data_IF_873962389969
#
_entry.id   IF_873962389969
#
_cell.length_a   1.000
_cell.length_b   1.000
_cell.length_c   1.000
_cell.angle_alpha   90.00
_cell.angle_beta   90.00
_cell.angle_gamma   90.00
#
_symmetry.space_group_name_H-M   'P 1'
#
loop_
_entity.id
_entity.type
_entity.pdbx_description
1 polymer ?
#
# COMPACT_ATOMS: atom_id res chain seq x y z
N UNK A 1 10.02 10.44 -0.20
CA UNK A 1 9.20 9.08 -1.69
C UNK A 1 8.33 10.19 -2.01
N UNK A 2 6.82 9.54 -1.35
CA UNK A 2 5.45 10.33 -1.96
C UNK A 2 6.03 11.77 -2.99
N UNK A 3 5.89 13.12 -1.67
CA UNK A 3 6.35 14.61 -2.46
C UNK A 3 7.30 14.28 -3.33
N UNK A 4 8.62 14.12 -3.36
CA UNK A 4 9.76 14.32 -4.39
C UNK A 4 9.01 13.33 -5.84
N UNK A 5 8.64 12.33 -6.01
CA UNK A 5 7.55 11.78 -6.74
C UNK A 5 6.48 12.79 -7.61
N UNK A 6 5.82 12.93 -6.63
CA UNK A 6 4.63 13.83 -7.16
C UNK A 6 5.34 15.12 -8.04
N UNK A 7 6.74 15.48 -7.28
CA UNK A 7 6.99 17.21 -7.81
C UNK A 7 7.72 16.82 -9.07
N UNK A 8 8.64 15.48 -9.22
CA UNK A 8 9.24 14.67 -10.36
C UNK A 8 8.03 14.63 -11.70
N UNK A 9 7.01 13.86 -11.46
CA UNK A 9 5.79 13.62 -12.64
C UNK A 9 4.87 14.78 -12.88
N UNK A 10 4.76 15.77 -12.15
CA UNK A 10 4.13 17.07 -11.80
C UNK A 10 5.31 17.74 -12.78
N UNK A 11 6.46 17.55 -12.67
CA UNK A 11 7.63 18.66 -13.69
C UNK A 11 7.35 17.68 -15.18
N UNK A 12 7.15 16.66 -15.62
CA UNK A 12 7.25 16.03 -16.44
C UNK A 12 5.58 16.23 -17.55
N UNK A 13 4.42 15.98 -16.66
CA UNK A 13 3.27 16.64 -17.45
C UNK A 13 3.15 17.99 -17.85
N UNK A 14 3.64 19.05 -16.94
CA UNK A 14 3.85 20.67 -17.37
C UNK A 14 5.22 21.30 -17.61
N UNK A 15 6.03 20.57 -18.29
CA UNK A 15 7.13 20.59 -18.78
C UNK A 15 7.68 21.42 -18.29
N UNK A 16 7.90 21.59 -16.90
CA UNK A 16 8.96 22.39 -15.75
C UNK A 16 10.23 21.90 -15.84
N UNK A 17 11.02 22.86 -16.09
CA UNK A 17 13.03 22.46 -16.04
C UNK A 17 13.72 22.53 -14.91
N UNK A 18 13.27 21.99 -13.48
CA UNK A 18 14.00 21.91 -12.30
C UNK A 18 14.84 20.44 -12.22
N UNK A 19 15.41 20.66 -11.23
CA UNK A 19 16.38 19.38 -11.28
C UNK A 19 15.69 18.01 -10.92
N UNK A 20 15.82 17.62 -12.42
CA UNK A 20 15.08 16.15 -12.41
C UNK A 20 16.05 14.84 -12.16
N UNK A 21 17.55 15.00 -12.51
CA UNK A 21 18.24 13.70 -11.99
C UNK A 21 18.32 13.69 -10.42
N UNK A 22 18.29 14.58 -9.84
CA UNK A 22 18.21 14.94 -8.07
C UNK A 22 17.14 14.35 -7.35
N UNK A 23 15.78 14.50 -8.23
CA UNK A 23 14.07 14.15 -7.91
C UNK A 23 14.49 12.47 -8.09
N UNK A 24 14.93 12.12 -9.06
CA UNK A 24 14.96 10.62 -9.71
C UNK A 24 15.84 9.96 -8.63
N UNK A 25 16.95 10.18 -8.52
CA UNK A 25 17.84 9.75 -7.55
C UNK A 25 17.22 9.72 -6.17
N UNK A 26 16.66 10.70 -5.36
CA UNK A 26 15.83 10.70 -4.44
C UNK A 26 14.53 9.42 -4.28
N UNK A 27 14.24 9.66 -5.51
CA UNK A 27 12.97 7.98 -6.07
C UNK A 27 13.31 6.81 -5.95
N UNK A 28 14.50 6.69 -6.07
CA UNK A 28 15.09 5.36 -6.49
C UNK A 28 15.59 5.08 -5.18
N UNK A 29 16.86 6.24 -4.59
CA UNK A 29 16.93 5.80 -2.97
C UNK A 29 15.75 5.64 -1.99
N UNK A 30 14.59 6.05 -1.94
CA UNK A 30 13.65 5.66 -1.24
C UNK A 30 12.80 4.64 -1.63
N UNK A 31 13.25 3.87 -3.02
CA UNK A 31 12.73 2.27 -3.33
C UNK A 31 13.54 1.52 -2.76
N UNK A 32 15.23 1.84 -2.85
CA UNK A 32 15.83 1.00 -2.23
C UNK A 32 15.94 0.74 -0.75
N UNK A 33 15.81 1.70 0.15
CA UNK A 33 15.43 1.76 0.96
C UNK A 33 14.42 1.24 1.75
N UNK A 34 13.28 1.14 0.67
CA UNK A 34 12.31 0.29 1.34
C UNK A 34 12.27 -1.23 1.04
N UNK A 35 13.40 -1.71 0.03
CA UNK A 35 13.76 -3.07 -0.23
C UNK A 35 14.64 -3.57 1.10
N UNK A 36 15.25 -2.71 1.52
CA UNK A 36 16.57 -3.09 2.23
C UNK A 36 16.40 -3.00 3.89
N UNK A 37 15.21 -2.44 4.38
CA UNK A 37 14.59 -2.54 5.43
C UNK A 37 13.87 -3.54 5.74
N UNK A 38 13.84 -4.60 5.10
CA UNK A 38 13.41 -6.13 5.40
C UNK A 38 12.07 -6.18 4.52
N UNK A 39 11.06 -5.20 4.02
CA UNK A 39 9.73 -4.83 3.88
C UNK A 39 9.77 -4.97 2.02
N UNK A 40 9.15 -5.56 1.34
CA UNK A 40 9.39 -5.64 0.16
C UNK A 40 8.21 -4.57 -0.22
N UNK A 41 6.93 -4.01 0.75
CA UNK A 41 6.11 -3.68 0.27
C UNK A 41 6.38 -2.27 -0.10
N UNK A 42 7.18 -1.82 0.72
CA UNK A 42 7.93 0.09 0.95
C UNK A 42 8.01 0.36 -0.74
N UNK A 43 8.74 -0.46 -1.27
CA UNK A 43 9.24 -0.15 -2.27
C UNK A 43 8.15 0.02 -3.46
N UNK A 44 7.44 -1.27 -3.31
CA UNK A 44 6.17 -1.23 -4.59
C UNK A 44 5.24 0.39 -4.04
N UNK A 45 5.10 0.21 -2.63
CA UNK A 45 4.13 1.66 -2.35
C UNK A 45 4.44 2.77 -3.25
N UNK A 46 6.16 2.78 -3.36
CA UNK A 46 6.20 4.49 -3.95
C UNK A 46 5.85 4.16 -5.60
N UNK A 47 6.28 3.24 -5.89
CA UNK A 47 5.94 3.01 -7.47
C UNK A 47 4.28 3.19 -8.13
N UNK A 48 3.46 2.01 -7.28
CA UNK A 48 1.68 2.28 -6.95
C UNK A 48 1.54 3.53 -7.16
N UNK A 49 2.43 4.57 -5.93
CA UNK A 49 1.90 5.80 -5.63
C UNK A 49 2.03 6.89 -7.59
N UNK A 50 3.42 6.64 -7.55
CA UNK A 50 4.14 7.47 -8.59
C UNK A 50 2.60 6.91 -9.82
N UNK A 51 2.48 5.78 -10.57
CA UNK A 51 1.79 5.63 -11.27
C UNK A 51 0.50 6.00 -11.10
N UNK A 52 -0.35 5.99 -9.69
CA UNK A 52 -1.62 6.72 -9.76
C UNK A 52 -1.30 8.07 -9.80
N UNK A 53 -0.01 9.07 -9.05
CA UNK A 53 0.03 10.46 -9.44
C UNK A 53 0.24 11.04 -10.98
N UNK A 54 1.14 9.95 -11.62
CA UNK A 54 1.06 10.42 -12.37
C UNK A 54 -0.45 10.12 -13.93
N UNK A 55 -0.87 9.50 -13.27
CA UNK A 55 -2.10 8.98 -14.16
C UNK A 55 -3.10 10.49 -13.67
N UNK A 56 -3.27 10.56 -12.33
CA UNK A 56 -3.99 11.98 -11.75
C UNK A 56 -3.72 13.43 -12.72
N UNK A 57 -2.30 13.35 -12.67
CA UNK A 57 -1.40 14.72 -13.30
C UNK A 57 -1.91 14.74 -14.70
N UNK A 58 -1.68 13.67 -16.08
CA UNK A 58 -2.05 13.87 -16.75
C UNK A 58 -3.68 14.13 -17.38
N UNK A 59 -4.96 13.37 -16.13
CA UNK A 59 -5.82 13.69 -16.72
C UNK A 59 -6.49 14.70 -16.23
N UNK A 60 -5.33 16.00 -15.04
CA UNK A 60 -5.93 17.64 -14.78
C UNK A 60 -5.32 17.58 -16.14
N UNK A 61 -4.08 17.76 -16.42
CA UNK A 61 -3.39 18.75 -17.12
C UNK A 61 -4.24 18.76 -18.63
N UNK A 62 -4.69 16.78 -18.91
CA UNK A 62 -4.95 17.58 -20.70
C UNK A 62 -6.89 17.82 -20.10
N UNK A 63 -7.48 19.05 -20.98
CA UNK A 63 -8.53 19.86 -20.89
C UNK A 63 -9.47 18.57 -21.72
N UNK A 64 -9.05 17.88 -22.03
CA UNK A 64 -10.02 16.64 -22.91
C UNK A 64 -10.67 15.57 -22.02
N UNK A 65 -11.44 15.12 -22.63
CA UNK A 65 -12.01 13.96 -21.49
C UNK A 65 -11.83 12.91 -20.73
N UNK A 66 -12.16 12.64 -19.45
CA UNK A 66 -11.52 12.22 -18.26
C UNK A 66 -11.64 10.57 -18.70
N UNK A 67 -11.35 10.32 -19.25
CA UNK A 67 -10.85 8.70 -20.13
C UNK A 67 -9.47 8.69 -19.83
N UNK A 68 -8.84 7.57 -19.11
CA UNK A 68 -7.54 6.78 -19.63
C UNK A 68 -7.32 6.16 -20.63
N UNK A 69 -6.66 6.43 -21.88
CA UNK A 69 -6.18 5.70 -22.98
C UNK A 69 -5.97 4.37 -22.43
N UNK A 70 -6.34 3.27 -23.24
CA UNK A 70 -6.19 1.77 -22.87
C UNK A 70 -4.42 1.68 -22.89
N UNK A 71 -4.27 2.39 -23.82
CA UNK A 71 -2.46 1.98 -23.91
C UNK A 71 -1.76 2.23 -22.35
N UNK A 72 -2.20 3.30 -21.96
CA UNK A 72 -1.89 3.68 -20.05
C UNK A 72 -1.86 2.67 -19.75
N UNK A 73 -3.45 2.06 -19.06
CA UNK A 73 -3.84 0.47 -19.27
C UNK A 73 -2.60 0.03 -18.93
N UNK A 74 -3.12 -0.62 -20.24
CA UNK A 74 -2.42 -1.80 -20.27
C UNK A 74 -0.39 -1.76 -19.75
N UNK A 75 0.17 -0.47 -20.38
CA UNK A 75 1.54 -0.27 -19.47
C UNK A 75 1.37 -0.45 -17.81
N UNK A 76 0.53 0.16 -17.22
CA UNK A 76 0.06 -0.36 -15.77
C UNK A 76 0.25 -2.17 -15.66
N UNK A 77 -0.44 -2.54 -16.34
CA UNK A 77 -0.87 -3.89 -16.06
C UNK A 77 0.81 -4.79 -16.35
N UNK A 78 1.30 -4.32 -17.63
CA UNK A 78 2.67 -4.69 -17.86
C UNK A 78 3.42 -4.50 -16.73
N UNK A 79 3.83 -3.16 -16.30
CA UNK A 79 4.24 -2.74 -14.79
C UNK A 79 4.36 -3.69 -14.01
N UNK A 80 2.66 -4.02 -13.46
CA UNK A 80 2.43 -4.70 -11.98
C UNK A 80 2.56 -5.89 -12.38
N UNK A 81 2.48 -6.83 -13.76
CA UNK A 81 3.48 -8.10 -14.24
C UNK A 81 4.41 -8.36 -13.70
N UNK A 82 5.59 -7.16 -14.17
CA UNK A 82 7.03 -7.67 -14.19
C UNK A 82 7.62 -7.18 -12.83
N UNK A 83 6.66 -6.22 -11.98
CA UNK A 83 7.27 -6.19 -9.72
C UNK A 83 6.61 -7.65 -9.74
N UNK A 84 5.46 -8.62 -10.16
CA UNK A 84 4.72 -9.90 -9.59
C UNK A 84 6.62 -11.13 -10.17
N UNK A 85 6.73 -10.66 -11.72
CA UNK A 85 7.79 -11.30 -12.14
C UNK A 85 9.28 -11.40 -11.30
N UNK A 86 9.42 -10.26 -11.08
CA UNK A 86 10.68 -9.75 -10.34
C UNK A 86 10.55 -10.24 -8.47
N UNK A 87 9.71 -10.34 -8.20
CA UNK A 87 9.48 -10.79 -6.45
C UNK A 87 10.31 -11.89 -6.36
N UNK A 88 10.99 -13.17 -7.10
CA UNK A 88 11.54 -14.10 -6.91
C UNK A 88 12.70 -13.58 -7.05
N UNK A 89 13.72 -13.11 -7.90
CA UNK A 89 14.55 -12.25 -8.31
C UNK A 89 15.17 -11.63 -7.08
N UNK A 90 13.84 -10.51 -6.78
CA UNK A 90 14.23 -9.91 -5.66
C UNK A 90 14.29 -10.45 -4.09
N UNK A 91 14.04 -11.08 -3.93
CA UNK A 91 14.01 -12.27 -2.74
C UNK A 91 15.18 -12.94 -2.44
N UNK A 92 16.08 -13.78 -3.47
CA UNK A 92 16.90 -14.00 -3.75
C UNK A 92 18.40 -13.15 -4.25
N UNK A 93 18.14 -12.10 -4.44
CA UNK A 93 18.94 -10.93 -4.21
C UNK A 93 19.38 -10.27 -2.59
N UNK A 94 18.45 -10.48 -1.78
CA UNK A 94 17.90 -10.17 -0.35
C UNK A 94 18.78 -11.06 0.73
N UNK A 95 18.59 -12.77 0.17
CA UNK A 95 19.79 -13.84 0.75
C UNK A 95 18.26 -14.19 1.19
N UNK A 96 17.68 -14.44 0.53
CA UNK A 96 15.95 -15.69 1.37
C UNK A 96 16.62 -16.76 -0.01
N UNK A 97 16.66 -17.88 1.00
CA UNK A 97 16.61 -19.36 0.24
C UNK A 97 15.32 -19.81 0.04
N UNK A 98 14.86 -19.72 -1.09
CA UNK A 98 13.81 -20.12 -1.62
C UNK A 98 13.52 -21.46 -2.17
N UNK A 99 14.45 -22.43 -2.35
CA UNK A 99 15.00 -23.98 -2.37
C UNK A 99 13.85 -24.69 -2.45
N UNK A 100 13.58 -24.58 -1.86
CA UNK A 100 11.16 -25.62 -1.40
C UNK A 100 10.06 -25.54 -2.33
N UNK A 101 10.39 -23.92 -3.43
CA UNK A 101 9.50 -23.58 -4.12
C UNK A 101 10.06 -23.80 -5.55
N UNK A 102 9.30 -23.92 -6.59
CA UNK A 102 9.27 -23.93 -7.95
C UNK A 102 9.20 -22.98 -8.33
N UNK A 103 9.75 -22.25 -9.74
CA UNK A 103 9.31 -20.76 -10.34
C UNK A 103 7.82 -20.41 -10.26
N UNK A 104 7.31 -21.91 -10.47
CA UNK A 104 5.91 -21.94 -11.00
C UNK A 104 4.85 -21.80 -9.74
N UNK A 105 5.02 -22.53 -8.64
CA UNK A 105 4.58 -22.80 -7.53
C UNK A 105 4.74 -21.55 -6.52
N UNK A 106 5.92 -20.70 -6.79
CA UNK A 106 5.64 -19.32 -6.29
C UNK A 106 4.58 -18.08 -6.79
N UNK A 107 4.51 -18.26 -8.03
CA UNK A 107 4.01 -17.53 -9.28
C UNK A 107 2.59 -17.84 -8.44
N UNK A 108 2.03 -19.50 -8.65
CA UNK A 108 1.13 -19.54 -8.18
C UNK A 108 0.29 -19.19 -6.70
N UNK A 109 1.24 -19.23 -5.50
CA UNK A 109 1.35 -18.59 -4.18
C UNK A 109 0.80 -17.42 -4.64
N UNK A 110 1.25 -16.37 -4.96
CA UNK A 110 0.81 -14.67 -5.05
C UNK A 110 -0.34 -14.86 -5.54
N UNK A 111 -0.70 -15.47 -6.59
CA UNK A 111 -1.78 -15.65 -7.02
C UNK A 111 -2.84 -15.83 -6.88
N UNK A 112 -2.93 -16.97 -5.91
CA UNK A 112 -4.00 -17.86 -5.54
C UNK A 112 -4.21 -18.36 -3.72
N UNK A 113 -2.91 -18.14 -3.12
CA UNK A 113 -2.70 -18.68 -1.64
C UNK A 113 -3.71 -18.38 -0.83
N UNK A 114 -3.78 -16.56 -1.10
CA UNK A 114 -4.86 -16.05 -0.43
C UNK A 114 -6.02 -16.32 0.02
N UNK A 115 -6.76 -16.85 -1.50
CA UNK A 115 -7.95 -17.24 -1.28
C UNK A 115 -7.82 -18.23 -1.06
N UNK A 116 -7.15 -19.43 -1.53
CA UNK A 116 -7.41 -20.69 -0.55
C UNK A 116 -7.17 -20.61 1.35
N UNK A 117 -6.13 -19.69 1.63
CA UNK A 117 -6.01 -19.40 2.84
C UNK A 117 -7.39 -19.10 3.55
N UNK A 118 -8.14 -18.06 3.17
CA UNK A 118 -9.51 -17.60 3.27
C UNK A 118 -9.92 -18.69 3.84
N UNK A 119 -10.29 -19.52 2.28
CA UNK A 119 -11.57 -20.82 2.47
C UNK A 119 -11.16 -21.83 3.57
N UNK A 120 -9.72 -22.31 3.51
CA UNK A 120 -10.02 -23.24 4.69
C UNK A 120 -9.99 -22.46 5.98
N UNK A 121 -9.96 -21.26 6.02
CA UNK A 121 -10.07 -20.61 7.63
C UNK A 121 -11.68 -20.10 7.85
N UNK A 122 -12.34 -20.08 6.64
CA UNK A 122 -13.70 -19.97 7.06
C UNK A 122 -14.62 -21.30 7.06
N UNK A 123 -14.01 -22.33 6.10
CA UNK A 123 -14.01 -23.50 6.18
C UNK A 123 -13.80 -24.59 8.05
N UNK A 124 -13.09 -23.77 8.80
CA UNK A 124 -12.33 -24.62 9.81
C UNK A 124 -13.45 -23.64 11.30
N UNK A 125 -14.43 -22.65 10.78
CA UNK A 125 -15.42 -22.54 11.48
C UNK A 125 -15.33 -21.56 12.70
N UNK A 126 -13.84 -21.42 13.46
CA UNK A 126 -13.24 -20.75 14.36
C UNK A 126 -13.13 -19.21 13.67
N UNK A 127 -14.38 -18.08 14.57
CA UNK A 127 -14.12 -16.78 14.14
C UNK A 127 -15.30 -15.98 15.23
N UNK A 128 -14.98 -15.28 15.40
CA UNK A 128 -15.67 -14.04 16.42
C UNK A 128 -14.73 -13.61 17.84
N UNK A 129 -13.55 -13.66 17.73
CA UNK A 129 -12.37 -13.07 18.27
C UNK A 129 -12.53 -11.87 19.36
N UNK A 130 -11.88 -11.82 20.58
CA UNK A 130 -12.36 -10.60 20.93
C UNK A 130 -11.78 -9.73 21.00
N UNK A 131 -11.55 -8.29 20.94
CA UNK A 131 -11.36 -7.17 20.02
C UNK A 131 -9.78 -7.10 20.61
N UNK A 132 -9.32 -7.51 21.69
CA UNK A 132 -8.27 -8.03 22.12
C UNK A 132 -7.26 -8.60 21.68
N UNK A 133 -7.59 -9.17 20.69
CA UNK A 133 -6.54 -10.09 19.69
C UNK A 133 -7.05 -10.13 18.50
N UNK A 134 -7.65 -8.62 17.94
CA UNK A 134 -7.84 -8.12 16.80
C UNK A 134 -7.05 -8.21 15.82
N UNK A 135 -7.10 -9.48 14.80
CA UNK A 135 -6.13 -9.32 13.34
C UNK A 135 -6.38 -7.69 12.67
N UNK A 136 -7.76 -7.33 12.35
CA UNK A 136 -8.31 -6.48 11.65
C UNK A 136 -7.46 -5.03 12.54
N UNK A 137 -7.84 -4.99 13.91
CA UNK A 137 -7.18 -3.52 14.21
C UNK A 137 -5.83 -3.69 14.65
N UNK A 138 -5.28 -4.89 15.10
CA UNK A 138 -4.04 -5.34 15.74
C UNK A 138 -3.00 -4.34 15.84
N UNK A 139 -2.66 -2.92 14.67
CA UNK A 139 -1.62 -2.36 14.46
C UNK A 139 -1.51 -0.97 15.45
N UNK A 140 -3.13 -0.66 15.58
CA UNK A 140 -3.61 0.76 16.63
C UNK A 140 -4.03 -0.04 18.31
N UNK A 141 -4.00 -1.63 18.25
CA UNK A 141 -4.24 -2.40 19.56
C UNK A 141 -3.06 -2.36 20.21
N UNK A 142 -2.03 -2.59 19.43
CA UNK A 142 -0.35 -2.86 20.17
C UNK A 142 -0.01 -1.39 20.76
N UNK A 143 -0.46 -0.12 19.51
CA UNK A 143 0.11 0.95 19.94
C UNK A 143 -0.67 1.48 21.13
N UNK A 144 -1.55 1.57 21.60
CA UNK A 144 -2.50 1.68 22.64
C UNK A 144 -2.02 0.55 24.10
N UNK A 145 -1.59 -0.93 23.72
CA UNK A 145 -1.34 -1.61 24.69
C UNK A 145 0.44 -0.57 25.11
N UNK A 146 0.93 -0.14 24.41
CA UNK A 146 2.31 0.35 24.51
C UNK A 146 1.97 1.65 25.05
N UNK A 147 0.74 2.29 24.90
CA UNK A 147 0.87 3.51 25.78
C UNK A 147 0.20 3.01 26.62
N UNK A 148 -0.70 2.96 26.94
CA UNK A 148 -1.50 2.45 28.07
C UNK A 148 -0.74 1.78 29.40
N UNK A 149 0.47 0.71 28.87
CA UNK A 149 0.88 -0.32 29.46
C UNK A 149 0.16 -1.46 29.68
N UNK A 150 -1.00 -1.79 28.96
CA UNK A 150 -1.33 -2.88 28.90
C UNK A 150 -0.98 -4.02 27.98
N UNK A 151 -0.15 -5.19 28.70
CA UNK A 151 0.80 -6.00 27.53
C UNK A 151 0.22 -6.74 26.96
N UNK A 152 -1.43 -7.43 27.62
CA UNK A 152 -2.15 -8.12 27.10
C UNK A 152 -3.11 -7.91 25.84
N UNK A 153 -2.15 -6.65 25.25
CA UNK A 153 -3.26 -6.26 24.87
C UNK A 153 -2.31 -6.12 23.32
N UNK A 154 -1.02 -6.55 23.36
CA UNK A 154 0.38 -6.82 22.78
C UNK A 154 0.21 -8.02 22.37
N UNK A 155 -0.21 -7.92 20.54
CA UNK A 155 0.23 -9.59 19.68
C UNK A 155 0.50 -9.34 18.21
N UNK A 156 0.90 -10.91 18.17
CA UNK A 156 1.40 -10.30 16.75
C UNK A 156 0.06 -10.50 15.39
N UNK A 157 0.36 -10.29 14.18
CA UNK A 157 -1.13 -10.40 13.20
C UNK A 157 -0.78 -11.61 12.74
N UNK A 158 -0.51 -12.98 13.53
CA UNK A 158 -0.44 -13.98 12.92
C UNK A 158 -1.27 -14.75 11.77
N UNK A 159 -1.07 -14.99 10.72
CA UNK A 159 -2.08 -15.25 9.68
C UNK A 159 -0.83 -16.87 9.83
N UNK A 160 -1.53 -18.20 10.25
CA UNK A 160 -0.45 -19.20 10.43
C UNK A 160 0.05 -19.62 8.71
N UNK A 161 1.12 -20.52 8.51
CA UNK A 161 1.97 -20.69 7.35
C UNK A 161 0.81 -22.18 7.07
N UNK A 162 0.91 -22.49 6.26
CA UNK A 162 -0.36 -23.73 5.87
C UNK A 162 0.07 -24.35 4.21
N UNK A 163 -0.01 -25.73 4.11
CA UNK A 163 -0.11 -26.37 3.10
C UNK A 163 -1.45 -27.22 2.87
N UNK A 164 -1.53 -26.97 1.62
CA UNK A 164 -2.45 -27.74 0.77
C UNK A 164 -2.01 -28.55 0.06
N UNK A 165 -2.32 -29.68 -0.18
CA UNK A 165 -1.75 -31.46 -1.01
C UNK A 165 -0.27 -30.83 -1.78
N UNK A 166 0.50 -30.93 -0.38
CA UNK A 166 1.93 -30.62 -0.73
C UNK A 166 2.77 -29.64 -0.74
N UNK A 167 1.56 -28.32 -1.09
CA UNK A 167 2.27 -27.38 -1.52
C UNK A 167 2.03 -26.03 -0.50
N UNK A 168 3.14 -25.19 0.04
CA UNK A 168 3.38 -24.23 0.62
C UNK A 168 2.51 -23.38 0.21
N UNK A 169 1.72 -23.08 0.52
CA UNK A 169 0.39 -21.59 0.75
C UNK A 169 1.38 -20.07 1.18
N UNK A 170 1.89 -20.79 2.21
CA UNK A 170 2.59 -19.38 2.99
C UNK A 170 1.76 -18.90 3.94
N UNK A 171 2.28 -17.59 4.86
CA UNK A 171 1.57 -17.28 5.53
C UNK A 171 0.58 -15.78 5.18
N UNK A 172 -0.25 -15.75 4.21
CA UNK A 172 -0.76 -15.07 3.15
C UNK A 172 -2.12 -14.98 3.20
N UNK A 173 -2.63 -13.54 3.33
CA UNK A 173 -4.24 -13.65 3.29
C UNK A 173 -5.02 -12.39 2.93
N UNK A 174 -5.89 -12.47 1.90
CA UNK A 174 -6.60 -11.10 1.60
C UNK A 174 -7.51 -10.18 2.48
N UNK A 175 -7.25 -9.39 2.66
CA UNK A 175 -8.45 -8.35 4.15
C UNK A 175 -9.30 -8.44 4.54
N UNK A 176 -10.18 -9.98 3.75
CA UNK A 176 -10.97 -10.87 4.64
C UNK A 176 -11.08 -11.34 5.46
N UNK A 177 -9.94 -11.54 5.49
CA UNK A 177 -9.10 -12.92 6.46
C UNK A 177 -9.26 -12.45 7.95
N UNK A 178 -8.52 -11.14 7.99
CA UNK A 178 -8.53 -10.81 9.45
C UNK A 178 -10.16 -9.93 9.85
N UNK A 179 -10.77 -9.55 8.80
CA UNK A 179 -12.23 -9.25 8.96
C UNK A 179 -13.30 -10.78 9.70
N UNK A 180 -13.40 -11.67 9.07
CA UNK A 180 -13.64 -13.04 9.63
C UNK A 180 -12.98 -13.33 10.41
N UNK A 181 -11.85 -13.40 10.91
CA UNK A 181 -11.33 -13.71 12.05
C UNK A 181 -12.17 -12.57 13.40
N UNK A 182 -12.47 -11.75 13.29
CA UNK A 182 -12.44 -10.67 14.52
C UNK A 182 -14.23 -10.90 14.71
N UNK A 183 -15.01 -11.09 13.65
CA UNK A 183 -16.44 -10.53 13.33
C UNK A 183 -17.35 -11.72 12.53
N UNK A 184 -16.60 -12.50 11.81
CA UNK A 184 -17.08 -13.60 10.91
C UNK A 184 -17.45 -12.76 9.88
N UNK A 185 -18.63 -13.20 9.38
CA UNK A 185 -19.82 -12.12 8.01
C UNK A 185 -19.88 -10.84 8.45
N UNK A 186 -20.20 -10.54 9.76
CA UNK A 186 -20.49 -9.47 10.57
C UNK A 186 -19.60 -8.81 10.62
N UNK A 187 -18.45 -8.96 11.03
CA UNK A 187 -16.53 -8.16 10.78
C UNK A 187 -16.43 -7.60 9.05
N UNK A 188 -16.81 -8.98 7.95
CA UNK A 188 -16.55 -8.43 6.67
C UNK A 188 -17.41 -7.13 6.06
N UNK A 189 -18.63 -7.23 6.85
CA UNK A 189 -19.37 -6.06 6.37
C UNK A 189 -19.21 -4.53 7.01
N UNK A 190 -18.83 -4.72 8.13
CA UNK A 190 -18.40 -3.66 9.24
C UNK A 190 -17.22 -3.10 8.18
N UNK A 191 -16.40 -3.71 8.20
CA UNK A 191 -15.12 -3.32 8.26
C UNK A 191 -14.69 -2.87 6.67
N UNK A 192 -15.88 -3.62 6.04
CA UNK A 192 -15.48 -3.26 4.54
C UNK A 192 -16.67 -1.77 3.99
N UNK A 193 -17.08 -1.93 4.89
CA UNK A 193 -18.32 -0.20 4.62
C UNK A 193 -17.60 0.83 5.71
N UNK A 194 -16.74 0.52 6.89
CA UNK A 194 -15.85 1.84 7.06
C UNK A 194 -15.19 2.04 5.68
N UNK A 195 -13.83 0.88 5.77
CA UNK A 195 -12.46 1.11 4.49
C UNK A 195 -13.47 2.19 3.16
N UNK A 196 -14.75 1.10 2.76
CA UNK A 196 -15.19 1.61 1.52
C UNK A 196 -15.38 3.92 1.98
N UNK A 197 -16.66 4.02 3.23
CA UNK A 197 -17.07 4.99 3.49
C UNK A 197 -15.49 6.03 3.62
N UNK A 198 -14.40 5.40 3.90
CA UNK A 198 -13.08 6.28 4.48
C UNK A 198 -12.06 6.16 3.12
N UNK A 199 -12.27 5.34 2.11
CA UNK A 199 -11.93 5.46 0.47
C UNK A 199 -12.72 6.55 -0.14
N UNK A 200 -13.88 6.33 0.00
CA UNK A 200 -14.76 7.69 -0.65
C UNK A 200 -14.52 8.84 -0.22
N UNK A 201 -14.44 9.68 0.85
CA UNK A 201 -13.87 10.61 1.38
C UNK A 201 -12.54 11.14 0.69
N UNK A 202 -11.41 10.07 0.70
CA UNK A 202 -10.37 10.41 0.65
C UNK A 202 -10.64 10.65 -1.78
N UNK A 203 -11.46 10.00 -1.72
CA UNK A 203 -11.46 10.36 -3.23
C UNK A 203 -12.16 11.74 -3.43
N UNK A 204 -13.04 11.78 -2.75
CA UNK A 204 -13.67 13.21 -3.08
C UNK A 204 -12.64 14.55 -2.62
N UNK A 205 -12.16 14.37 -1.38
CA UNK A 205 -11.52 15.33 -1.51
C UNK A 205 -10.29 15.38 -2.42
N UNK A 206 -9.46 14.67 -2.94
CA UNK A 206 -8.94 14.17 -4.37
C UNK A 206 -9.35 15.31 -5.40
N UNK A 207 -10.61 14.87 -6.01
CA UNK A 207 -11.80 15.29 -6.80
C UNK A 207 -11.87 16.59 -6.83
N UNK A 208 -12.11 17.37 -5.30
CA UNK A 208 -12.05 18.97 -5.06
C UNK A 208 -10.83 19.63 -4.87
N UNK A 209 -9.95 18.68 -5.22
CA UNK A 209 -8.44 19.45 -4.92
C UNK A 209 -7.98 20.32 -5.68
N UNK A 210 -7.47 21.80 -5.24
CA UNK A 210 -7.20 22.26 -6.25
C UNK A 210 -5.76 22.34 -7.15
N UNK A 211 -5.98 22.15 -8.79
CA UNK A 211 -5.34 21.66 -9.49
C UNK A 211 -4.18 22.78 -9.89
N UNK A 212 -4.07 24.48 -9.30
CA UNK A 212 -3.41 24.96 -9.86
C UNK A 212 -1.65 25.28 -9.02
N UNK A 213 -2.24 24.34 -7.16
CA UNK A 213 -1.40 24.50 -6.23
C UNK A 213 -0.02 23.67 -6.79
N UNK A 214 0.90 23.95 -6.94
CA UNK A 214 2.21 23.70 -7.15
C UNK A 214 3.10 21.93 -6.67
N UNK A 215 1.94 21.85 -5.26
CA UNK A 215 2.07 20.73 -4.26
C UNK A 215 0.87 20.55 -3.26
N UNK A 216 0.03 19.54 -4.07
CA UNK A 216 -1.44 19.07 -3.35
C UNK A 216 -1.02 17.76 -2.90
N UNK A 217 -1.45 17.91 -1.42
CA UNK A 217 -1.38 16.49 -0.39
C UNK A 217 -1.90 15.95 -1.21
N UNK A 218 -3.76 16.08 -1.21
CA UNK A 218 -4.29 15.47 -1.63
C UNK A 218 -4.05 14.25 -3.02
N UNK A 219 -3.10 14.21 -3.89
CA UNK A 219 -2.60 13.60 -4.60
C UNK A 219 -1.60 12.34 -4.06
N UNK A 220 -0.95 13.13 -3.37
CA UNK A 220 0.07 12.19 -2.26
C UNK A 220 -0.58 11.50 -1.09
N UNK A 221 -2.20 11.50 -0.49
CA UNK A 221 -2.85 11.13 0.22
C UNK A 221 -3.83 9.88 -0.82
N UNK A 222 -4.04 10.60 -1.67
CA UNK A 222 -5.19 9.25 -2.81
C UNK A 222 -4.21 8.23 -2.87
N UNK A 223 -2.68 8.79 -3.41
CA UNK A 223 -2.04 7.94 -3.94
C UNK A 223 -1.75 6.62 -3.06
N UNK A 224 -1.85 7.36 -1.97
CA UNK A 224 -1.19 6.08 -0.79
C UNK A 224 -2.58 5.25 -0.07
N UNK A 225 -3.45 6.01 -0.35
CA UNK A 225 -4.72 5.29 -0.68
C UNK A 225 -4.94 3.76 -1.28
N UNK A 226 -4.22 4.43 -2.62
CA UNK A 226 -4.45 3.23 -3.69
C UNK A 226 -3.22 1.92 -3.39
N UNK A 227 -2.58 2.53 -2.88
CA UNK A 227 -1.79 1.48 -2.72
C UNK A 227 -2.32 0.32 -1.64
N UNK A 228 -2.99 1.10 -0.78
CA UNK A 228 -3.17 0.42 0.08
C UNK A 228 -4.74 -0.93 -0.19
N UNK A 229 -5.14 -0.20 -1.14
CA UNK A 229 -6.49 -0.53 -1.61
C UNK A 229 -6.03 -1.78 -2.52
N UNK A 230 -5.23 -1.73 -3.53
CA UNK A 230 -4.38 -2.67 -4.68
C UNK A 230 -4.04 -3.53 -3.76
N UNK A 231 -3.51 -3.47 -2.71
CA UNK A 231 -2.71 -4.65 -2.13
C UNK A 231 -3.53 -5.36 -1.10
N UNK A 232 -4.66 -4.50 -0.81
CA UNK A 232 -5.11 -5.64 0.03
C UNK A 232 -6.36 -6.99 -0.32
N UNK A 233 -5.97 -7.29 -1.41
CA UNK A 233 -6.12 -8.74 -2.05
C UNK A 233 -4.75 -9.87 -1.21
N UNK A 234 -3.74 -8.93 -0.70
CA UNK A 234 -3.00 -10.09 -0.06
C UNK A 234 -2.06 -9.86 1.63
N UNK A 235 -3.38 -8.79 1.95
CA UNK A 235 -3.03 -8.36 3.55
C UNK A 235 -3.92 -7.63 4.09
N UNK A 236 -3.94 -7.51 5.37
CA UNK A 236 -4.57 -6.55 5.87
C UNK A 236 -4.12 -4.94 5.55
N UNK A 237 -3.65 -4.25 4.70
CA UNK A 237 -3.05 -2.96 4.30
C UNK A 237 -3.65 -1.91 4.83
N UNK A 238 -4.93 -2.17 4.70
CA UNK A 238 -6.31 -1.00 4.91
C UNK A 238 -5.51 -0.25 6.60
N UNK A 239 -6.04 -1.16 7.25
CA UNK A 239 -6.13 -1.14 8.30
C UNK A 239 -4.39 -1.14 9.40
N UNK A 240 -3.74 -1.70 8.70
CA UNK A 240 -2.08 -1.91 8.99
C UNK A 240 -2.00 -0.35 8.74
N UNK A 241 -2.06 0.27 7.78
CA UNK A 241 -1.34 1.44 7.41
C UNK A 241 -2.51 2.58 7.76
N UNK A 242 -3.15 2.70 8.37
CA UNK A 242 -4.58 3.98 8.30
C UNK A 242 -4.77 3.83 10.17
N UNK A 243 -4.79 3.02 10.69
CA UNK A 243 -5.07 2.55 11.93
C UNK A 243 -3.46 2.14 12.58
N UNK A 244 -2.50 3.11 12.39
CA UNK A 244 -1.21 3.05 12.84
C UNK A 244 -0.53 4.50 13.46
N UNK A 245 0.37 4.61 14.67
CA UNK A 245 1.37 6.08 14.77
C UNK A 245 1.72 5.92 13.52
N UNK A 246 2.44 5.76 12.77
CA UNK A 246 3.38 5.60 11.53
C UNK A 246 2.86 6.42 10.80
N UNK A 247 1.43 6.52 10.59
CA UNK A 247 0.32 7.39 9.35
C UNK A 247 0.26 8.76 9.77
N UNK A 248 -0.28 8.66 11.07
CA UNK A 248 0.37 10.22 11.81
C UNK A 248 1.91 11.29 11.38
N UNK A 249 2.55 9.90 12.03
CA UNK A 249 4.03 10.88 11.54
C UNK A 249 3.97 11.16 10.08
N UNK A 250 3.69 9.62 9.13
CA UNK A 250 3.47 10.43 7.65
C UNK A 250 2.81 11.66 7.36
N UNK A 251 1.99 12.19 7.50
CA UNK A 251 0.70 13.50 7.76
C UNK A 251 1.73 14.34 7.82
N UNK A 252 2.06 14.58 9.70
CA UNK A 252 2.72 14.97 9.55
C UNK A 252 4.17 15.59 8.92
N UNK A 253 4.72 14.93 8.25
CA UNK A 253 6.34 14.64 7.90
C UNK A 253 5.95 15.45 6.43
N UNK A 254 4.66 14.91 5.84
CA UNK A 254 4.10 15.76 4.22
C UNK A 254 3.62 17.16 4.48
N UNK A 255 2.95 17.66 5.55
CA UNK A 255 2.58 18.78 6.05
C UNK A 255 4.09 19.78 6.14
N UNK A 256 4.78 19.25 6.88
CA UNK A 256 6.11 19.82 7.39
C UNK A 256 7.26 20.24 5.74
N UNK A 257 7.12 19.09 4.85
CA UNK A 257 7.84 19.06 4.22
C UNK A 257 7.39 20.13 3.06
N UNK A 258 6.22 19.94 3.16
CA UNK A 258 5.23 20.65 1.95
C UNK A 258 5.41 22.27 2.62
N UNK A 259 5.34 22.55 3.98
CA UNK A 259 5.45 24.01 4.20
C UNK A 259 7.28 24.52 3.94
N UNK A 260 8.17 23.39 4.36
CA UNK A 260 9.52 23.98 3.40
C UNK A 260 9.80 24.32 2.68
N UNK A 261 9.35 23.46 1.76
CA UNK A 261 9.31 23.35 0.04
C UNK A 261 8.89 24.68 -0.39
N UNK A 262 7.34 25.27 0.26
CA UNK A 262 7.12 26.44 0.09
C UNK A 262 7.70 27.48 0.38
N UNK A 263 7.61 27.73 1.34
CA UNK A 263 8.35 28.83 2.48
C UNK A 263 9.85 29.42 2.07
N UNK A 264 10.81 28.31 1.33
CA UNK A 264 12.27 28.35 1.07
C UNK A 264 12.15 28.39 -0.80
N UNK A 265 11.92 29.66 -1.02
CA UNK A 265 12.41 30.41 -2.18
C UNK A 265 13.79 30.28 -1.94
N UNK A 266 14.44 29.32 -2.30
CA UNK A 266 15.87 28.90 -2.82
C UNK A 266 16.24 29.90 -3.87
N UNK A 267 16.63 31.01 -3.58
CA UNK A 267 17.56 32.30 -4.29
C UNK A 267 18.65 31.22 -4.77
N UNK A 268 18.74 30.74 -6.45
CA UNK A 268 19.90 30.47 -7.09
C UNK A 268 19.60 31.45 -8.21
#
# INVERSE_FOLDING_TARGET
GYIITYLYLNGIVYKNKKNRLLELICILLAILNGFMLGGRGDGIQIIIAAIVQYIALKVYSSNQKRILPVKDVLKVIIILAIIVASFTQLGELLGREMDFLNYNDYIAVYLSAELKNLDIFISSGSYGHPISKSLTLYSIINSLGGILHQPQWIHDFDIPFRYYGGYALGNVGTIFYPFFYDGGLMGVIIYTSFMAFFCQIGYMKFVEADKKSQLNLMFIFYSYLAYIIVFSFFSNKFYEMIFNTSFIWCVVSWVLVKYFLMRIQVKV
#
